data_IF_992681634810
#
_entry.id   IF_992681634810
#
_cell.length_a   1.000
_cell.length_b   1.000
_cell.length_c   1.000
_cell.angle_alpha   90.00
_cell.angle_beta   90.00
_cell.angle_gamma   90.00
#
_symmetry.space_group_name_H-M   'P 1'
#
loop_
_entity.id
_entity.type
_entity.pdbx_description
1 polymer ?
#
# COMPACT_ATOMS: atom_id res chain seq x y z
N UNK A 1 32.62 1.76 13.14
CA UNK A 1 31.37 0.52 13.62
C UNK A 1 31.10 -0.45 12.87
N UNK A 2 31.70 -1.50 14.10
CA UNK A 2 32.04 -2.76 13.62
C UNK A 2 30.83 -3.48 12.81
N UNK A 3 30.76 -4.26 11.47
CA UNK A 3 29.57 -4.68 10.94
C UNK A 3 29.37 -6.27 11.43
N UNK A 4 27.88 -6.14 11.79
CA UNK A 4 27.31 -7.26 12.72
C UNK A 4 27.36 -8.60 11.34
N UNK A 5 27.72 -8.52 10.47
CA UNK A 5 27.62 -8.87 8.96
C UNK A 5 28.88 -9.39 9.09
N UNK A 6 29.21 -10.93 8.80
CA UNK A 6 30.56 -11.39 8.62
C UNK A 6 31.20 -11.37 7.39
N UNK A 7 32.21 -11.26 7.14
CA UNK A 7 33.13 -10.68 5.88
C UNK A 7 32.59 -11.48 4.45
N UNK A 8 32.16 -10.98 3.76
CA UNK A 8 31.78 -11.49 1.87
C UNK A 8 30.42 -11.26 2.20
N UNK A 9 29.39 -10.67 2.91
CA UNK A 9 27.97 -10.52 2.56
C UNK A 9 27.99 -9.13 2.13
N UNK A 10 27.38 -9.36 1.07
CA UNK A 10 26.74 -8.07 0.04
C UNK A 10 25.44 -7.54 0.89
N UNK A 11 25.48 -6.24 0.92
CA UNK A 11 24.05 -5.87 1.27
C UNK A 11 24.01 -4.85 0.05
N UNK A 12 22.38 -5.11 -0.28
CA UNK A 12 21.88 -3.89 -1.57
C UNK A 12 20.93 -3.37 -0.51
N UNK A 13 20.45 -2.00 -0.49
CA UNK A 13 19.58 -1.49 -0.21
C UNK A 13 18.66 -0.86 -1.15
N UNK A 14 17.46 -1.11 -1.23
CA UNK A 14 15.93 -1.28 -2.49
C UNK A 14 15.15 -0.78 -1.98
N UNK A 15 14.63 0.09 -2.58
CA UNK A 15 13.02 1.20 -1.97
C UNK A 15 12.35 -0.31 -1.89
N UNK A 16 11.51 0.10 -0.74
CA UNK A 16 10.16 -1.26 -0.72
C UNK A 16 9.54 -1.48 -1.73
N UNK A 17 8.62 -0.61 -2.82
CA UNK A 17 8.54 -1.06 -3.76
C UNK A 17 8.81 -1.73 -4.65
N UNK A 18 10.31 -1.34 -4.60
CA UNK A 18 11.29 -1.95 -5.65
C UNK A 18 11.30 -3.48 -5.16
N UNK A 19 11.79 -3.80 -4.12
CA UNK A 19 11.88 -5.47 -3.45
C UNK A 19 9.94 -5.94 -3.41
N UNK A 20 9.02 -5.31 -3.87
CA UNK A 20 7.68 -5.70 -4.48
C UNK A 20 7.38 -6.34 -5.63
N UNK A 21 8.54 -5.33 -6.57
CA UNK A 21 8.43 -5.64 -8.13
C UNK A 21 9.18 -7.23 -8.07
N UNK A 22 10.49 -6.95 -7.36
CA UNK A 22 11.37 -8.14 -7.49
C UNK A 22 11.32 -9.71 -7.48
N UNK A 23 10.14 -9.46 -6.29
CA UNK A 23 9.15 -10.56 -5.89
C UNK A 23 8.30 -11.17 -6.72
N UNK A 24 7.71 -9.70 -7.53
CA UNK A 24 6.82 -10.48 -8.37
C UNK A 24 7.08 -11.11 -9.92
N UNK A 25 8.35 -9.91 -10.43
CA UNK A 25 9.27 -11.31 -11.59
C UNK A 25 10.47 -11.99 -11.01
N UNK A 26 10.36 -12.47 -9.75
CA UNK A 26 11.67 -13.76 -9.29
C UNK A 26 11.09 -14.16 -8.05
N UNK A 27 11.67 -15.71 -9.08
CA UNK A 27 11.21 -16.67 -7.69
C UNK A 27 12.24 -16.59 -6.53
N UNK A 28 11.95 -17.50 -5.37
CA UNK A 28 12.98 -17.49 -4.40
C UNK A 28 14.20 -17.63 -4.43
N UNK A 29 15.16 -18.43 -5.69
CA UNK A 29 16.33 -18.88 -6.63
C UNK A 29 16.68 -18.14 -7.30
N UNK A 30 16.05 -16.74 -7.39
CA UNK A 30 16.61 -15.42 -8.67
C UNK A 30 16.35 -15.62 -9.68
N UNK A 31 15.24 -16.90 -10.23
CA UNK A 31 15.26 -17.19 -11.79
C UNK A 31 13.54 -16.38 -12.29
N UNK A 32 13.84 -15.98 -13.56
CA UNK A 32 12.24 -15.14 -13.81
C UNK A 32 11.07 -16.38 -13.64
N UNK A 33 9.82 -15.73 -13.00
CA UNK A 33 9.02 -16.85 -13.29
C UNK A 33 8.39 -16.80 -14.46
N UNK A 34 7.76 -18.25 -14.65
CA UNK A 34 7.18 -18.88 -15.88
C UNK A 34 6.14 -17.48 -16.10
N UNK A 35 6.16 -16.68 -17.85
CA UNK A 35 5.29 -16.24 -17.97
C UNK A 35 5.61 -14.64 -17.85
N UNK A 36 6.58 -14.49 -16.98
CA UNK A 36 6.77 -12.95 -16.63
C UNK A 36 8.10 -12.83 -17.51
N UNK A 37 8.00 -11.51 -18.37
CA UNK A 37 9.52 -10.88 -19.31
C UNK A 37 9.24 -9.31 -19.11
N UNK A 38 10.23 -9.11 -18.32
CA UNK A 38 10.68 -7.88 -17.58
C UNK A 38 10.51 -6.50 -18.88
N UNK A 39 11.66 -7.42 -19.71
CA UNK A 39 11.89 -6.84 -21.23
C UNK A 39 10.42 -6.01 -21.59
N UNK A 40 9.36 -6.59 -21.69
CA UNK A 40 7.82 -6.90 -22.79
C UNK A 40 7.22 -6.16 -21.86
N UNK A 41 7.10 -6.43 -20.19
CA UNK A 41 5.65 -6.08 -19.61
C UNK A 41 6.21 -4.44 -18.85
N UNK A 42 5.24 -4.20 -18.49
CA UNK A 42 5.26 -2.47 -17.81
C UNK A 42 4.26 -2.93 -16.22
N UNK A 43 5.11 -2.57 -15.65
CA UNK A 43 4.10 -3.04 -13.84
C UNK A 43 4.08 -1.85 -12.86
N UNK A 44 3.17 -1.07 -12.57
CA UNK A 44 2.57 -0.50 -11.23
C UNK A 44 2.84 -0.87 -9.92
N UNK A 45 3.72 -0.62 -9.12
CA UNK A 45 4.06 -1.04 -7.86
C UNK A 45 3.08 0.26 -6.83
N UNK A 46 2.33 -0.21 -5.97
CA UNK A 46 1.16 0.43 -4.95
C UNK A 46 2.00 -0.02 -4.03
N UNK A 47 2.35 0.71 -2.82
CA UNK A 47 2.85 -0.12 -1.87
C UNK A 47 2.41 0.95 -0.66
N UNK A 48 1.29 0.20 0.02
CA UNK A 48 0.35 1.13 1.02
C UNK A 48 1.09 0.59 2.62
N UNK A 49 1.70 1.42 3.10
CA UNK A 49 2.53 1.62 4.57
C UNK A 49 1.28 2.04 5.46
N UNK A 50 2.00 1.77 6.33
CA UNK A 50 1.21 2.54 7.23
C UNK A 50 1.76 4.58 7.23
N UNK A 51 2.43 4.96 7.61
CA UNK A 51 2.69 6.24 7.23
C UNK A 51 3.19 6.79 5.80
N UNK A 52 3.01 6.14 4.92
CA UNK A 52 3.08 6.60 3.64
C UNK A 52 2.14 5.39 2.40
N UNK A 53 2.47 6.03 1.37
CA UNK A 53 1.84 5.26 0.08
C UNK A 53 2.85 5.30 -1.22
N UNK A 54 3.74 4.45 -1.79
CA UNK A 54 4.82 4.85 -2.19
C UNK A 54 4.33 3.80 -4.28
N UNK A 55 4.38 4.87 -4.46
CA UNK A 55 4.25 4.40 -5.79
C UNK A 55 5.37 4.69 -6.92
N UNK A 56 5.50 3.53 -7.53
CA UNK A 56 6.41 3.08 -8.71
C UNK A 56 6.27 2.43 -9.98
N UNK A 57 6.84 2.96 -10.93
CA UNK A 57 6.30 2.32 -12.61
C UNK A 57 7.56 2.28 -13.27
N UNK A 58 7.35 0.41 -13.14
CA UNK A 58 8.86 -0.40 -14.25
C UNK A 58 7.87 -0.21 -15.46
N UNK A 59 8.97 0.38 -16.66
CA UNK A 59 8.36 0.02 -17.92
C UNK A 59 9.33 -0.93 -19.06
N UNK A 60 8.88 -1.78 -19.53
CA UNK A 60 9.84 -2.40 -20.17
C UNK A 60 11.20 -2.91 -19.27
N UNK A 61 11.28 -3.18 -17.86
CA UNK A 61 12.27 -3.34 -16.64
C UNK A 61 12.84 -2.02 -16.61
N UNK A 62 12.55 -0.99 -16.73
CA UNK A 62 13.09 0.43 -16.64
C UNK A 62 12.55 1.09 -15.18
N UNK A 63 12.97 2.00 -14.23
CA UNK A 63 12.33 2.30 -13.33
C UNK A 63 12.25 3.64 -14.26
N UNK A 64 11.03 4.17 -14.14
CA UNK A 64 10.44 5.52 -14.66
C UNK A 64 10.07 6.29 -13.19
N UNK A 65 11.24 7.28 -13.38
CA UNK A 65 11.10 8.39 -12.01
C UNK A 65 10.24 9.41 -12.04
N UNK A 66 9.14 9.57 -13.34
CA UNK A 66 8.36 10.89 -13.36
C UNK A 66 6.58 10.29 -13.11
N UNK A 67 6.96 8.71 -13.35
CA UNK A 67 5.61 7.98 -12.76
C UNK A 67 5.92 7.84 -11.13
N UNK A 68 6.71 8.01 -10.60
CA UNK A 68 6.96 7.73 -9.04
C UNK A 68 6.79 8.73 -8.29
N UNK A 69 6.00 8.27 -6.62
CA UNK A 69 5.70 9.32 -5.77
C UNK A 69 5.86 9.14 -5.00
N UNK A 70 5.30 9.72 -3.29
CA UNK A 70 5.06 9.08 -2.32
C UNK A 70 3.86 10.29 -1.57
N UNK A 71 3.18 9.32 -0.90
CA UNK A 71 1.86 10.13 -0.66
C UNK A 71 1.28 9.78 0.77
N UNK A 72 0.32 9.72 2.09
CA UNK A 72 -0.37 9.57 3.16
C UNK A 72 -0.47 8.00 2.91
N UNK A 73 -0.06 7.29 3.90
CA UNK A 73 -0.21 5.58 3.99
C UNK A 73 -1.65 5.52 4.68
N UNK A 74 -1.62 4.17 5.39
CA UNK A 74 -3.22 4.25 6.36
C UNK A 74 -3.49 4.77 7.60
N UNK A 75 -2.40 5.54 7.70
CA UNK A 75 -1.70 6.64 9.24
C UNK A 75 -3.64 7.38 9.10
N UNK A 76 -3.98 7.46 7.94
CA UNK A 76 -5.24 8.62 7.62
C UNK A 76 -6.68 7.94 8.48
N UNK A 77 -6.36 6.63 8.17
CA UNK A 77 -7.71 6.32 8.45
C UNK A 77 -7.73 6.28 10.17
N UNK A 78 -6.98 5.94 11.08
CA UNK A 78 -6.74 5.79 12.25
C UNK A 78 -7.34 7.30 12.64
N UNK A 79 -6.79 8.10 12.15
CA UNK A 79 -7.14 10.31 12.23
C UNK A 79 -8.09 10.58 11.97
N UNK A 80 -9.07 9.36 10.99
CA UNK A 80 -10.23 9.80 10.27
C UNK A 80 -11.26 9.47 11.68
N UNK A 81 -10.88 8.11 11.78
CA UNK A 81 -11.72 7.26 13.12
C UNK A 81 -11.61 7.87 14.37
N UNK A 82 -10.47 8.64 14.66
CA UNK A 82 -10.10 9.05 15.55
C UNK A 82 -11.12 10.57 15.75
N UNK A 83 -10.99 11.64 14.10
CA UNK A 83 -12.29 12.05 14.62
C UNK A 83 -13.57 12.21 14.79
N UNK A 84 -13.74 11.00 13.84
CA UNK A 84 -15.41 11.37 14.47
C UNK A 84 -15.85 10.50 15.91
N UNK A 85 -14.92 9.18 16.24
CA UNK A 85 -14.99 9.45 17.80
C UNK A 85 -15.07 10.35 18.40
N UNK A 86 -14.01 11.67 18.43
CA UNK A 86 -13.94 12.40 19.07
C UNK A 86 -15.47 13.45 18.97
N UNK A 87 -15.84 13.74 18.00
CA UNK A 87 -17.28 14.66 17.53
C UNK A 87 -18.20 13.62 18.54
N UNK A 88 -18.69 12.17 18.50
CA UNK A 88 -19.51 12.06 19.53
C UNK A 88 -19.30 11.95 20.72
N UNK A 89 -17.67 12.66 21.40
CA UNK A 89 -17.55 12.63 23.10
C UNK A 89 -16.79 11.86 23.11
N UNK A 90 -16.17 10.87 22.31
CA UNK A 90 -15.38 10.11 22.78
C UNK A 90 -13.62 9.62 22.38
N UNK A 91 -13.18 10.35 23.13
CA UNK A 91 -11.54 10.60 23.41
C UNK A 91 -10.67 9.71 23.28
N UNK A 92 -9.97 8.93 22.73
CA UNK A 92 -8.88 7.89 22.36
C UNK A 92 -7.75 8.12 22.06
N UNK A 93 -6.54 7.70 22.22
CA UNK A 93 -5.52 7.21 21.79
C UNK A 93 -5.37 6.61 20.49
N UNK A 94 -4.45 7.11 19.67
CA UNK A 94 -4.23 6.67 18.57
C UNK A 94 -3.86 4.98 18.40
N UNK A 95 -3.26 4.93 19.01
CA UNK A 95 -3.25 3.13 19.40
C UNK A 95 -4.05 2.62 19.49
N UNK A 96 -4.90 2.79 20.23
CA UNK A 96 -6.29 2.13 20.83
C UNK A 96 -7.59 1.93 19.50
N UNK A 97 -7.20 3.02 18.55
CA UNK A 97 -8.06 3.62 17.64
C UNK A 97 -7.21 2.42 16.34
N UNK A 98 -5.82 2.12 16.22
CA UNK A 98 -5.45 1.42 15.69
C UNK A 98 -5.62 0.02 16.09
N UNK A 99 -5.50 -0.32 17.34
CA UNK A 99 -6.20 -2.18 17.50
C UNK A 99 -7.41 -2.32 17.67
N UNK A 100 -8.44 -1.23 17.20
CA UNK A 100 -9.68 -1.80 16.92
C UNK A 100 -10.26 -1.47 15.71
N UNK A 101 -9.21 -1.40 14.61
CA UNK A 101 -9.47 -2.25 13.69
C UNK A 101 -10.34 -3.09 12.34
N UNK A 102 -9.17 -3.96 13.13
CA UNK A 102 -9.40 -5.28 12.89
C UNK A 102 -10.95 -6.11 13.63
N UNK A 103 -11.14 -5.60 14.99
CA UNK A 103 -12.16 -5.72 15.43
C UNK A 103 -13.86 -4.90 15.41
N UNK A 104 -13.24 -3.53 14.57
CA UNK A 104 -14.07 -2.51 14.33
C UNK A 104 -14.96 -1.86 15.53
N UNK A 105 -14.57 -2.45 17.02
CA UNK A 105 -15.16 -1.60 18.08
C UNK A 105 -14.30 -1.46 19.27
N UNK A 106 -14.47 -0.78 19.73
CA UNK A 106 -14.22 0.66 20.41
C UNK A 106 -14.90 0.42 21.67
N UNK A 107 -14.20 0.15 23.61
CA UNK A 107 -14.36 0.20 24.41
C UNK A 107 -14.76 1.00 24.88
N UNK A 108 -15.55 1.84 25.32
CA UNK A 108 -15.80 2.87 26.13
C UNK A 108 -16.49 2.76 26.98
N UNK A 109 -16.01 3.20 28.55
CA UNK A 109 -17.04 3.35 29.58
C UNK A 109 -17.33 1.68 30.27
N UNK A 110 -16.84 0.75 29.71
CA UNK A 110 -17.32 -0.73 29.52
C UNK A 110 -18.17 -1.07 28.35
N UNK A 111 -18.26 -0.67 27.57
CA UNK A 111 -19.45 -0.45 26.48
C UNK A 111 -18.61 -1.03 25.48
N UNK A 112 -18.87 -1.43 24.29
CA UNK A 112 -18.52 -1.56 22.83
C UNK A 112 -19.22 -1.20 22.18
N UNK A 113 -18.08 -0.03 21.34
CA UNK A 113 -19.02 0.93 20.32
C UNK A 113 -18.52 0.42 19.16
N UNK A 114 -19.18 -0.02 17.90
CA UNK A 114 -19.05 -0.42 17.05
C UNK A 114 -18.73 1.01 15.78
N UNK A 115 -17.92 0.89 15.32
CA UNK A 115 -17.09 1.76 14.53
C UNK A 115 -17.27 1.65 12.98
N UNK A 116 -17.34 0.38 12.26
CA UNK A 116 -17.24 0.38 11.52
C UNK A 116 -17.77 1.12 10.53
N UNK A 117 -18.80 2.03 10.56
CA UNK A 117 -19.23 2.91 9.06
C UNK A 117 -17.99 3.57 9.04
N UNK A 118 -17.71 4.31 10.44
CA UNK A 118 -15.92 5.40 10.39
C UNK A 118 -15.30 5.00 9.78
N UNK A 119 -15.02 3.62 10.20
CA UNK A 119 -13.73 2.80 9.38
C UNK A 119 -14.03 2.71 8.16
N UNK A 120 -15.05 2.12 7.23
CA UNK A 120 -15.54 1.42 5.96
C UNK A 120 -15.54 3.26 5.48
N UNK A 121 -15.88 4.15 6.05
CA UNK A 121 -15.99 5.67 5.26
C UNK A 121 -14.30 6.38 5.01
N UNK A 122 -13.35 5.33 6.06
CA UNK A 122 -11.69 5.95 6.41
C UNK A 122 -11.12 5.11 5.09
N UNK A 123 -11.62 4.14 4.93
CA UNK A 123 -10.72 3.14 3.73
C UNK A 123 -11.31 3.63 2.10
N UNK A 124 -12.61 4.40 2.28
CA UNK A 124 -13.10 4.98 0.94
C UNK A 124 -12.53 5.86 0.59
N UNK A 125 -11.76 6.94 2.20
CA UNK A 125 -11.07 8.15 1.21
C UNK A 125 -9.77 7.65 1.36
N UNK A 126 -9.52 6.57 1.85
CA UNK A 126 -7.72 6.52 1.38
C UNK A 126 -7.68 5.95 -0.04
N UNK A 127 -9.03 5.01 -0.55
CA UNK A 127 -8.94 4.38 -1.67
C UNK A 127 -8.98 5.54 -2.79
N UNK A 128 -10.03 6.19 -3.07
CA UNK A 128 -10.05 7.58 -3.26
C UNK A 128 -8.81 8.44 -3.67
N UNK A 129 -7.52 8.41 -2.27
CA UNK A 129 -6.38 9.38 -2.36
C UNK A 129 -5.57 8.87 -3.39
N UNK A 130 -5.55 7.22 -3.29
CA UNK A 130 -4.73 6.88 -3.70
C UNK A 130 -4.80 6.31 -5.11
N UNK A 131 -5.78 6.23 -5.55
CA UNK A 131 -6.41 6.12 -6.89
C UNK A 131 -6.35 7.71 -7.80
N UNK A 132 -6.73 8.56 -7.12
CA UNK A 132 -6.35 9.73 -7.64
C UNK A 132 -5.18 10.35 -8.10
N UNK A 133 -4.45 9.95 -6.84
CA UNK A 133 -2.67 10.13 -7.29
C UNK A 133 -1.99 8.93 -8.17
N UNK A 134 -2.35 7.63 -7.95
CA UNK A 134 -1.89 6.74 -9.51
C UNK A 134 -2.89 7.31 -10.60
N UNK A 135 -3.38 7.39 -10.59
CA UNK A 135 -4.06 8.00 -12.03
C UNK A 135 -3.48 9.13 -12.68
N UNK A 136 -2.66 10.11 -11.71
CA UNK A 136 -2.41 11.25 -12.03
C UNK A 136 -0.59 11.18 -12.22
N UNK A 137 -0.24 10.23 -11.79
CA UNK A 137 1.05 9.69 -11.99
C UNK A 137 1.19 9.09 -13.40
N UNK A 138 0.51 7.75 -13.28
CA UNK A 138 0.34 7.02 -14.45
C UNK A 138 -0.25 7.42 -15.50
N UNK A 139 -1.44 8.23 -15.71
CA UNK A 139 -2.06 8.86 -16.88
C UNK A 139 -2.71 7.86 -17.58
N UNK A 140 -2.28 7.94 -18.83
CA UNK A 140 -2.32 6.83 -20.06
C UNK A 140 -2.37 6.07 -20.25
N UNK A 141 -0.89 5.53 -19.06
CA UNK A 141 -0.04 4.50 -19.15
C UNK A 141 -0.58 2.88 -18.73
N UNK A 142 -1.64 3.68 -17.17
CA UNK A 142 -2.71 2.42 -16.48
C UNK A 142 -3.18 1.48 -17.53
N UNK A 143 -3.24 1.92 -18.72
CA UNK A 143 -4.37 1.22 -19.80
C UNK A 143 -3.33 0.52 -20.79
N UNK A 144 -1.44 0.51 -20.32
CA UNK A 144 -0.93 -0.32 -21.33
C UNK A 144 0.28 -0.93 -20.14
N UNK A 145 -0.25 -1.22 -18.89
CA UNK A 145 0.28 -2.22 -17.92
C UNK A 145 0.02 -3.26 -18.21
N UNK A 146 0.70 -4.14 -18.12
CA UNK A 146 0.59 -5.61 -17.98
C UNK A 146 0.26 -6.00 -16.43
N UNK A 147 0.06 -5.42 -15.45
CA UNK A 147 -0.48 -5.18 -13.93
C UNK A 147 -0.45 -4.46 -12.93
N UNK A 148 -1.12 -4.40 -11.88
CA UNK A 148 -0.60 -3.58 -11.00
C UNK A 148 -0.63 -4.15 -9.90
N UNK A 149 0.79 -3.96 -8.89
CA UNK A 149 1.16 -5.01 -7.95
C UNK A 149 0.58 -4.16 -6.58
N UNK A 150 -0.22 -4.47 -5.53
CA UNK A 150 -0.54 -4.04 -4.18
C UNK A 150 0.12 -4.43 -3.44
N UNK A 151 1.32 -3.65 -2.79
CA UNK A 151 1.88 -3.93 -1.45
C UNK A 151 1.34 -3.47 -0.39
N UNK A 152 2.39 -3.77 0.73
CA UNK A 152 2.28 -3.05 1.99
C UNK A 152 1.30 -3.42 3.04
N UNK A 153 1.15 -3.47 4.41
CA UNK A 153 0.84 -3.84 5.68
C UNK A 153 -0.78 -3.46 5.10
N UNK A 154 -1.50 -2.94 4.22
CA UNK A 154 -2.49 -2.38 3.79
C UNK A 154 -3.48 -2.85 3.04
N UNK A 155 -2.25 -3.46 2.03
CA UNK A 155 -2.97 -4.16 0.53
C UNK A 155 -3.97 -4.45 0.68
N UNK A 156 -4.23 -6.02 1.53
CA UNK A 156 -5.65 -6.61 1.57
C UNK A 156 -6.48 -5.59 1.83
N UNK A 157 -6.69 -4.33 2.35
CA UNK A 157 -7.96 -3.46 2.59
C UNK A 157 -8.17 -3.24 1.48
N UNK A 158 -7.29 -2.48 0.41
CA UNK A 158 -7.69 -1.97 -0.63
C UNK A 158 -7.22 -2.57 -1.92
N UNK A 159 -7.08 -3.69 -1.74
CA UNK A 159 -6.86 -4.35 -3.11
C UNK A 159 -8.14 -4.91 -3.92
N UNK A 160 -8.68 -5.73 -3.66
CA UNK A 160 -10.47 -5.74 -3.78
C UNK A 160 -10.56 -4.54 -4.61
N UNK A 161 -11.01 -3.62 -4.01
CA UNK A 161 -11.19 -1.69 -4.54
C UNK A 161 -10.40 -1.73 -5.62
N UNK A 162 -9.03 -1.38 -5.81
CA UNK A 162 -7.99 -1.28 -6.76
C UNK A 162 -8.52 -2.17 -7.93
N UNK A 163 -8.85 -3.57 -7.71
CA UNK A 163 -9.16 -4.75 -8.79
C UNK A 163 -10.36 -4.25 -9.57
N UNK A 164 -11.01 -3.74 -8.58
CA UNK A 164 -12.77 -3.34 -9.38
C UNK A 164 -12.38 -1.97 -10.38
N UNK A 165 -11.46 -1.21 -10.36
CA UNK A 165 -11.40 0.00 -11.25
C UNK A 165 -10.50 -0.84 -12.47
N UNK A 166 -9.37 -1.42 -11.84
CA UNK A 166 -8.26 -1.93 -12.84
C UNK A 166 -8.16 -3.28 -12.55
N UNK A 167 -8.81 -4.34 -13.46
CA UNK A 167 -8.96 -5.32 -13.89
C UNK A 167 -7.81 -6.38 -13.67
N UNK A 168 -6.67 -5.57 -13.81
CA UNK A 168 -5.34 -6.38 -13.66
C UNK A 168 -4.48 -6.22 -12.50
N UNK A 169 -5.21 -5.92 -12.06
CA UNK A 169 -4.39 -5.63 -10.27
C UNK A 169 -4.29 -6.76 -9.75
N UNK A 170 -3.10 -7.42 -9.32
CA UNK A 170 -2.19 -8.47 -8.53
C UNK A 170 -2.12 -8.13 -7.05
#
# INVERSE_FOLDING_TARGET
>A
MTSILGEGVRVLVVQQPDAAYFAHIYDREGRLRKGVDPTRQSWAVIDVGYFTSDFVLYENGRYIEQCSGRYDGARIVVESVMRSLEARGIKRQMIDVERALPSRKVRHMGVEIDVSEEIDAAFTQLFSNIFDQASRLLGDRVELLSGVLVAGGSATALAGRLASVWTHTV
#
